data_IF_368342920451
#
_entry.id   IF_368342920451
#
_cell.length_a   1.000
_cell.length_b   1.000
_cell.length_c   1.000
_cell.angle_alpha   90.00
_cell.angle_beta   90.00
_cell.angle_gamma   90.00
#
_symmetry.space_group_name_H-M   'P 1'
#
loop_
_entity.id
_entity.type
_entity.pdbx_description
1 polymer ?
#
# COMPACT_ATOMS: atom_id res chain seq x y z
N UNK A 1 1.18 -22.91 17.22
CA UNK A 1 1.47 -23.02 16.01
C UNK A 1 2.54 -21.80 14.86
N UNK A 2 3.37 -21.52 14.85
CA UNK A 2 4.01 -20.67 14.01
C UNK A 2 4.24 -21.16 12.82
N UNK A 3 2.95 -20.16 12.08
CA UNK A 3 3.21 -20.41 10.65
C UNK A 3 4.59 -19.25 10.52
N UNK A 4 5.33 -20.39 9.41
CA UNK A 4 6.74 -19.55 9.41
C UNK A 4 6.33 -18.55 8.38
N UNK A 5 6.89 -17.32 8.71
CA UNK A 5 7.27 -15.94 7.89
C UNK A 5 7.30 -15.93 6.57
N UNK A 6 8.47 -17.16 6.22
CA UNK A 6 8.72 -17.58 4.89
C UNK A 6 9.27 -19.12 4.80
N UNK A 7 9.30 -19.14 3.45
CA UNK A 7 9.38 -20.52 3.30
C UNK A 7 10.32 -20.29 1.35
N UNK A 8 11.53 -21.08 1.98
CA UNK A 8 12.66 -20.81 0.94
C UNK A 8 12.50 -22.77 0.39
N UNK A 9 12.67 -23.00 -0.72
CA UNK A 9 12.66 -24.28 -1.34
C UNK A 9 13.68 -23.99 -2.75
N UNK A 10 14.53 -25.14 -2.61
CA UNK A 10 15.62 -24.93 -3.99
C UNK A 10 14.86 -24.85 -5.16
N UNK A 11 13.49 -25.16 -5.27
CA UNK A 11 12.58 -24.51 -6.64
C UNK A 11 11.90 -23.54 -6.61
N UNK A 12 12.25 -22.50 -5.64
CA UNK A 12 12.31 -20.99 -5.58
C UNK A 12 12.71 -20.36 -6.62
N UNK A 13 12.51 -19.55 -7.96
CA UNK A 13 12.58 -18.82 -8.74
C UNK A 13 12.85 -17.24 -8.18
N UNK A 14 11.94 -17.01 -7.59
CA UNK A 14 11.76 -15.84 -7.31
C UNK A 14 11.73 -15.77 -5.12
N UNK A 15 11.62 -14.40 -4.99
CA UNK A 15 11.85 -14.25 -3.65
C UNK A 15 11.40 -13.24 -3.23
N UNK A 16 9.53 -13.07 -2.41
CA UNK A 16 8.53 -11.76 -2.49
C UNK A 16 9.08 -11.46 -1.18
N UNK A 17 9.40 -10.18 -0.68
CA UNK A 17 10.15 -9.53 0.29
C UNK A 17 8.72 -8.45 0.33
N UNK A 18 8.25 -8.01 2.18
CA UNK A 18 7.68 -6.98 2.18
C UNK A 18 8.85 -6.37 2.27
N UNK A 19 8.94 -4.88 1.91
CA UNK A 19 9.71 -3.64 2.05
C UNK A 19 9.66 -2.88 3.54
N UNK A 20 10.13 -3.10 4.03
CA UNK A 20 10.35 -2.32 5.68
C UNK A 20 11.39 -1.21 5.62
N UNK A 21 10.57 -0.06 5.51
CA UNK A 21 11.76 1.10 6.00
C UNK A 21 12.41 1.30 7.34
N UNK A 22 11.94 0.40 8.61
CA UNK A 22 12.04 0.40 9.34
C UNK A 22 13.32 -0.04 9.95
N UNK A 23 13.89 -0.02 11.05
CA UNK A 23 15.89 -0.23 11.47
C UNK A 23 15.91 -1.72 11.74
N UNK A 24 17.11 -2.19 10.88
CA UNK A 24 17.66 -3.41 10.82
C UNK A 24 17.75 -4.16 11.99
N UNK A 25 18.19 -3.66 13.06
CA UNK A 25 18.66 -4.04 14.49
C UNK A 25 18.62 -2.50 15.37
N UNK A 26 19.18 -2.58 16.43
CA UNK A 26 19.38 -1.83 17.45
C UNK A 26 21.34 -1.87 17.36
N UNK A 27 21.97 -2.39 16.89
CA UNK A 27 23.06 -2.08 16.48
C UNK A 27 23.78 -1.46 14.84
N UNK A 28 22.88 -2.16 13.70
CA UNK A 28 22.46 -1.94 12.34
C UNK A 28 21.48 -1.04 12.58
N UNK A 29 21.61 0.34 12.24
CA UNK A 29 20.45 1.70 12.20
C UNK A 29 20.31 1.63 10.72
N UNK A 30 20.57 0.70 9.97
CA UNK A 30 19.93 1.31 8.74
C UNK A 30 18.69 0.89 8.17
N UNK A 31 17.85 0.96 7.45
CA UNK A 31 16.85 0.64 7.06
C UNK A 31 16.67 -0.84 6.50
N UNK A 32 15.57 -1.61 6.94
CA UNK A 32 16.00 -2.84 5.98
C UNK A 32 16.25 -2.97 4.72
N UNK A 33 14.74 -1.66 4.19
CA UNK A 33 15.19 -1.87 2.52
C UNK A 33 16.41 -1.76 2.18
N UNK A 34 17.08 -0.98 3.12
CA UNK A 34 18.59 -0.97 1.74
C UNK A 34 19.75 -2.00 2.15
N UNK A 35 18.93 -3.21 2.95
CA UNK A 35 19.99 -4.01 2.56
C UNK A 35 19.33 -5.66 1.73
N UNK A 36 18.07 -5.31 0.68
CA UNK A 36 17.30 -5.88 -0.10
C UNK A 36 18.07 -6.05 -1.19
N UNK A 37 18.52 -5.03 -1.88
CA UNK A 37 18.80 -4.68 -3.41
C UNK A 37 18.57 -5.63 -4.56
N UNK A 38 16.86 -5.28 -4.33
CA UNK A 38 15.84 -5.26 -5.44
C UNK A 38 16.03 -5.72 -6.70
N UNK A 39 15.81 -6.83 -7.28
CA UNK A 39 15.79 -7.19 -9.31
C UNK A 39 14.37 -5.93 -9.77
N UNK A 40 13.22 -6.28 -8.90
CA UNK A 40 12.42 -5.64 -8.92
C UNK A 40 11.56 -4.78 -7.69
N UNK A 41 11.14 -3.64 -7.48
CA UNK A 41 11.04 -3.04 -6.68
C UNK A 41 9.52 -2.43 -6.84
N UNK A 42 8.39 -2.19 -5.66
CA UNK A 42 7.15 -1.44 -5.81
C UNK A 42 7.56 -0.55 -4.34
N UNK A 43 6.68 0.62 -5.15
CA UNK A 43 7.01 1.62 -4.26
C UNK A 43 5.66 2.27 -4.24
N UNK A 44 4.51 2.09 -3.63
CA UNK A 44 3.55 2.57 -3.39
C UNK A 44 3.02 4.09 -2.53
N UNK A 45 4.44 4.65 -1.84
CA UNK A 45 3.96 5.96 -2.00
C UNK A 45 5.00 6.21 -0.40
N UNK A 46 5.05 7.86 -0.39
CA UNK A 46 6.08 8.11 0.62
C UNK A 46 4.73 8.94 1.56
N UNK A 47 4.67 7.99 2.70
CA UNK A 47 3.80 9.21 4.35
C UNK A 47 4.37 8.74 4.93
N UNK A 48 4.49 10.11 5.99
CA UNK A 48 5.75 10.09 7.12
C UNK A 48 5.27 9.03 8.74
N UNK A 49 6.05 8.32 8.54
CA UNK A 49 5.70 7.42 9.66
C UNK A 49 6.95 7.16 10.45
N UNK A 50 6.69 6.44 11.79
CA UNK A 50 8.44 5.89 12.41
C UNK A 50 8.93 7.38 12.86
N UNK A 51 8.37 8.16 13.32
CA UNK A 51 8.85 9.53 13.63
C UNK A 51 9.74 9.19 14.79
N UNK A 52 9.44 8.34 16.11
CA UNK A 52 10.93 7.92 16.36
C UNK A 52 12.65 7.66 15.65
N UNK A 53 12.49 6.71 14.53
CA UNK A 53 13.49 6.74 14.37
C UNK A 53 14.25 8.31 13.26
N UNK A 54 12.69 8.06 12.24
CA UNK A 54 12.57 9.36 11.11
C UNK A 54 12.07 10.41 11.66
N UNK A 55 12.92 11.35 12.13
CA UNK A 55 12.04 12.62 13.31
C UNK A 55 12.11 13.88 12.53
N UNK A 56 12.26 13.74 10.74
CA UNK A 56 12.04 14.64 10.22
C UNK A 56 11.41 14.46 8.73
N UNK A 57 10.26 14.39 8.06
CA UNK A 57 9.82 13.88 6.90
C UNK A 57 11.14 14.17 5.67
N UNK A 58 11.63 15.03 5.45
CA UNK A 58 13.47 14.81 4.67
C UNK A 58 13.88 13.73 4.98
N UNK A 59 14.47 13.58 6.36
CA UNK A 59 14.61 12.15 6.52
C UNK A 59 14.50 11.05 6.29
N UNK A 60 13.12 10.69 6.31
CA UNK A 60 11.88 9.79 5.29
C UNK A 60 12.55 9.67 4.23
N UNK A 61 12.07 10.82 3.61
CA UNK A 61 11.93 10.70 2.03
C UNK A 61 13.16 10.40 1.79
N UNK A 62 14.66 10.87 2.05
CA UNK A 62 15.86 10.13 2.13
C UNK A 62 15.77 8.77 2.12
N UNK A 63 15.53 8.04 3.01
CA UNK A 63 15.74 6.15 2.82
C UNK A 63 14.83 5.86 1.59
N UNK A 64 14.20 6.09 1.13
CA UNK A 64 13.33 6.15 0.06
C UNK A 64 14.43 6.10 -1.47
N UNK A 65 15.03 7.51 -1.42
CA UNK A 65 16.17 7.87 -2.18
C UNK A 65 17.20 6.97 -2.56
N UNK A 66 17.39 6.51 -1.13
CA UNK A 66 19.11 5.77 -1.14
C UNK A 66 18.41 4.46 -1.56
N UNK A 67 17.41 3.57 -1.69
CA UNK A 67 16.47 2.56 -1.80
C UNK A 67 16.27 2.66 -3.19
N UNK A 68 16.11 3.55 -3.34
CA UNK A 68 16.24 3.58 -5.02
C UNK A 68 17.74 3.23 -6.10
N UNK A 69 18.71 4.35 -5.06
CA UNK A 69 19.95 4.34 -4.96
C UNK A 69 20.40 2.64 -5.10
N UNK A 70 20.25 1.60 -3.93
CA UNK A 70 20.69 1.01 -3.47
C UNK A 70 20.47 -0.46 -4.75
N UNK A 71 19.67 -0.53 -5.68
CA UNK A 71 18.53 -1.47 -6.76
C UNK A 71 19.55 -1.62 -7.84
N UNK A 72 19.55 -3.13 -8.36
CA UNK A 72 20.45 -3.27 -9.13
C UNK A 72 20.51 -2.36 -10.47
N UNK A 73 21.69 -2.54 -11.20
CA UNK A 73 21.57 -2.24 -12.16
C UNK A 73 21.00 -3.11 -13.40
N UNK A 74 20.04 -2.22 -14.22
CA UNK A 74 19.28 -2.97 -15.22
C UNK A 74 17.46 -3.51 -14.05
N UNK A 75 17.47 -3.12 -13.18
CA UNK A 75 16.61 -3.28 -12.29
C UNK A 75 15.08 -2.83 -12.82
N UNK A 76 14.01 -3.05 -12.23
CA UNK A 76 12.27 -2.52 -12.41
C UNK A 76 12.43 -1.89 -11.05
N UNK A 77 12.02 -0.76 -11.30
CA UNK A 77 11.27 0.20 -10.35
C UNK A 77 9.71 0.55 -10.99
N UNK A 78 8.97 -0.30 -9.94
CA UNK A 78 7.20 -0.04 -10.21
C UNK A 78 6.90 1.10 -9.02
N UNK A 79 6.56 2.12 -9.56
CA UNK A 79 6.05 3.40 -8.38
C UNK A 79 4.46 4.16 -8.85
N UNK A 80 4.29 4.70 -7.91
CA UNK A 80 3.01 5.84 -7.60
C UNK A 80 3.37 6.22 -7.83
N UNK A 81 2.76 6.90 -9.16
CA UNK A 81 3.31 8.36 -9.83
C UNK A 81 2.31 9.82 -9.69
N UNK A 82 1.33 9.23 -8.19
CA UNK A 82 0.68 10.11 -7.66
C UNK A 82 0.82 10.67 -6.66
N UNK A 83 1.92 9.86 -5.88
CA UNK A 83 3.08 10.37 -4.91
C UNK A 83 4.17 11.67 -5.41
N UNK A 84 3.91 12.51 -5.30
CA UNK A 84 4.53 13.52 -5.54
C UNK A 84 6.03 13.61 -5.15
N UNK A 85 6.08 13.01 -3.61
CA UNK A 85 7.69 13.31 -3.45
C UNK A 85 8.36 11.76 -4.09
N UNK A 86 7.56 10.83 -4.19
CA UNK A 86 8.56 9.66 -4.89
C UNK A 86 8.72 9.97 -6.24
N UNK A 87 7.76 10.68 -7.45
CA UNK A 87 8.10 11.01 -8.32
C UNK A 87 9.30 11.81 -8.73
N UNK A 88 9.68 12.76 -7.94
CA UNK A 88 11.34 13.57 -7.47
C UNK A 88 12.11 12.94 -7.67
N UNK A 89 11.97 11.53 -6.28
CA UNK A 89 13.22 10.48 -6.50
C UNK A 89 13.20 9.71 -7.56
N UNK A 90 12.73 9.13 -8.62
CA UNK A 90 12.23 8.59 -9.47
C UNK A 90 12.83 9.41 -10.40
N UNK A 91 12.56 10.72 -10.69
CA UNK A 91 13.06 11.11 -12.01
C UNK A 91 14.22 11.99 -11.52
N UNK A 92 14.80 12.45 -10.43
CA UNK A 92 15.93 12.70 -10.39
C UNK A 92 17.26 11.88 -10.22
N UNK A 93 17.15 10.02 -10.17
CA UNK A 93 17.90 9.34 -9.85
C UNK A 93 18.88 9.28 -11.17
N UNK A 94 19.94 9.18 -11.27
CA UNK A 94 21.06 8.88 -12.76
C UNK A 94 20.86 6.58 -12.65
N UNK A 95 20.36 6.46 -11.67
CA UNK A 95 20.33 4.66 -11.58
C UNK A 95 19.84 4.31 -13.04
N UNK A 96 20.54 3.45 -13.70
CA UNK A 96 20.18 2.75 -15.14
C UNK A 96 19.45 1.74 -14.73
N UNK A 97 17.80 1.57 -14.15
CA UNK A 97 16.82 1.02 -13.62
C UNK A 97 15.54 1.16 -14.93
N UNK A 98 14.27 0.46 -15.09
CA UNK A 98 13.53 0.35 -16.05
C UNK A 98 12.19 0.99 -15.06
N UNK A 99 11.85 1.71 -14.86
CA UNK A 99 10.59 3.09 -14.38
C UNK A 99 9.41 2.32 -15.21
N UNK A 100 8.37 2.04 -14.03
CA UNK A 100 6.98 1.93 -14.48
C UNK A 100 6.22 2.53 -13.65
N UNK A 101 5.61 3.92 -14.25
CA UNK A 101 4.51 4.72 -13.52
C UNK A 101 3.26 3.70 -13.41
N UNK A 102 2.83 3.77 -11.72
CA UNK A 102 1.10 3.32 -12.07
C UNK A 102 0.30 4.19 -11.23
N UNK A 103 -0.80 4.35 -11.39
CA UNK A 103 -1.85 5.22 -10.56
C UNK A 103 -2.83 4.71 -10.13
N UNK A 104 -3.98 4.96 -9.28
CA UNK A 104 -5.80 4.29 -9.61
C UNK A 104 -5.88 3.78 -10.51
N UNK A 105 -6.42 2.62 -10.84
CA UNK A 105 -6.72 2.39 -12.28
C UNK A 105 -8.29 2.61 -12.07
N UNK A 106 -8.58 2.74 -13.68
CA UNK A 106 -10.22 3.20 -13.71
C UNK A 106 -11.11 2.28 -12.91
N UNK A 107 -12.12 2.74 -12.48
CA UNK A 107 -12.56 1.59 -11.77
C UNK A 107 -14.72 2.78 -11.55
N UNK A 108 -15.37 1.85 -11.40
CA UNK A 108 -16.51 2.31 -10.84
C UNK A 108 -17.62 1.56 -9.93
N UNK A 109 -18.30 1.96 -8.97
CA UNK A 109 -18.95 1.74 -8.08
C UNK A 109 -20.11 1.39 -8.15
N UNK A 110 -21.05 0.16 -8.28
CA UNK A 110 -22.32 0.00 -8.60
C UNK A 110 -23.02 -0.63 -7.67
N UNK A 111 -23.98 -0.19 -6.95
CA UNK A 111 -25.10 -1.21 -6.35
C UNK A 111 -23.84 -1.55 -4.50
N UNK A 112 -22.66 -0.91 -4.28
CA UNK A 112 -21.90 -1.24 -3.33
C UNK A 112 -20.57 -2.39 -3.46
N UNK A 113 -20.40 -2.32 -5.04
CA UNK A 113 -20.04 -3.19 -5.92
C UNK A 113 -18.53 -2.55 -6.17
N UNK A 114 -16.94 -2.96 -6.57
CA UNK A 114 -16.61 -1.99 -7.11
C UNK A 114 -16.13 -3.12 -8.26
N UNK A 115 -16.20 -2.19 -9.58
CA UNK A 115 -15.94 -2.76 -10.36
C UNK A 115 -14.83 -2.07 -11.25
N UNK A 116 -13.26 -3.11 -11.62
CA UNK A 116 -12.31 -2.78 -12.33
C UNK A 116 -12.58 -2.69 -13.51
N UNK A 117 -12.47 -1.57 -14.15
CA UNK A 117 -12.01 -1.47 -16.00
C UNK A 117 -11.21 -1.92 -16.65
N UNK A 118 -11.01 -3.07 -17.35
CA UNK A 118 -10.24 -4.16 -18.10
C UNK A 118 -10.44 -3.65 -19.67
N UNK A 119 -9.58 -4.09 -20.42
CA UNK A 119 -9.56 -4.42 -21.81
C UNK A 119 -11.22 -5.35 -22.40
N UNK A 120 -11.29 -5.95 -21.63
CA UNK A 120 -12.30 -6.71 -21.78
C UNK A 120 -13.52 -6.79 -21.01
N UNK A 121 -13.62 -5.39 -20.54
CA UNK A 121 -14.78 -5.12 -19.50
C UNK A 121 -14.67 -4.91 -18.41
N UNK A 122 -15.75 -4.64 -17.66
CA UNK A 122 -15.69 -4.66 -16.37
C UNK A 122 -15.74 -5.50 -15.31
N UNK A 123 -14.66 -6.05 -14.75
CA UNK A 123 -14.70 -7.00 -13.61
C UNK A 123 -15.28 -6.58 -12.03
N UNK A 124 -15.91 -7.56 -11.33
CA UNK A 124 -16.17 -6.80 -10.19
C UNK A 124 -15.34 -7.34 -9.05
N UNK A 125 -15.12 -7.08 -8.09
CA UNK A 125 -13.72 -6.82 -7.04
C UNK A 125 -14.67 -7.21 -5.47
N UNK A 126 -14.13 -7.95 -4.72
CA UNK A 126 -14.11 -8.15 -3.05
C UNK A 126 -13.50 -6.86 -2.56
N UNK A 127 -12.65 -6.25 -3.30
CA UNK A 127 -11.75 -5.54 -2.72
C UNK A 127 -12.03 -3.88 -2.91
N UNK A 128 -12.15 -2.97 -2.32
CA UNK A 128 -12.43 -1.55 -2.58
C UNK A 128 -11.50 -0.21 -2.03
N UNK A 129 -12.05 0.92 -2.31
CA UNK A 129 -10.75 2.26 -2.21
C UNK A 129 -9.81 2.22 -2.83
N UNK A 130 -9.33 3.57 -2.88
CA UNK A 130 -8.14 3.69 -3.99
C UNK A 130 -6.72 3.27 -3.29
N UNK A 131 -6.92 3.30 -2.49
CA UNK A 131 -5.47 2.54 -2.16
C UNK A 131 -5.10 0.88 -2.17
N UNK A 132 -6.79 0.58 -2.38
CA UNK A 132 -6.64 -1.37 -2.49
C UNK A 132 -6.43 -1.37 -3.53
N UNK A 133 -6.80 -0.26 -5.05
CA UNK A 133 -7.05 -0.36 -5.95
C UNK A 133 -5.54 -0.19 -6.90
N UNK A 134 -4.98 0.69 -6.27
CA UNK A 134 -3.61 1.34 -6.39
C UNK A 134 -2.93 -0.16 -5.94
N UNK A 135 -2.73 -0.58 -4.56
CA UNK A 135 -1.80 -1.20 -4.65
C UNK A 135 -1.96 -2.75 -5.39
N UNK A 136 -3.52 -3.08 -6.39
CA UNK A 136 -4.22 -3.91 -6.90
C UNK A 136 -3.32 -3.64 -8.47
N UNK A 137 -3.24 -2.25 -8.96
CA UNK A 137 -2.21 -2.13 -9.83
C UNK A 137 -0.83 -2.61 -9.72
N UNK A 138 -0.32 -1.93 -8.57
CA UNK A 138 1.00 -2.17 -8.36
C UNK A 138 1.36 -3.53 -8.32
N UNK A 139 0.75 -4.54 -8.14
CA UNK A 139 0.63 -5.73 -8.27
C UNK A 139 0.56 -6.68 -9.21
N UNK A 140 -0.37 -5.55 -10.23
CA UNK A 140 -0.61 -6.40 -11.44
C UNK A 140 0.82 -6.27 -12.06
N UNK A 141 1.44 -5.37 -12.36
CA UNK A 141 2.68 -4.75 -12.85
C UNK A 141 4.10 -5.26 -12.41
N UNK A 142 3.80 -5.99 -11.24
CA UNK A 142 5.17 -6.97 -10.85
C UNK A 142 4.80 -8.14 -11.39
N UNK A 143 3.49 -8.62 -11.27
CA UNK A 143 3.08 -9.98 -12.00
C UNK A 143 3.33 -9.90 -13.51
N UNK A 144 3.79 -8.76 -13.94
CA UNK A 144 3.76 -8.71 -15.73
C UNK A 144 4.93 -8.97 -15.63
N UNK A 145 5.83 -8.49 -14.44
CA UNK A 145 7.73 -8.25 -14.51
C UNK A 145 7.83 -10.09 -14.59
N UNK A 146 6.82 -10.66 -13.57
CA UNK A 146 7.15 -11.79 -13.72
C UNK A 146 6.84 -13.22 -14.83
N UNK A 147 6.30 -12.70 -15.73
CA UNK A 147 5.68 -13.60 -17.00
C UNK A 147 4.38 -13.63 -16.67
N UNK A 148 3.37 -12.94 -15.78
CA UNK A 148 2.06 -13.30 -15.36
C UNK A 148 1.15 -12.15 -16.58
N UNK A 149 0.36 -12.96 -17.31
CA UNK A 149 -0.50 -12.15 -18.21
C UNK A 149 -1.51 -11.37 -17.47
N UNK A 150 -2.01 -10.38 -17.93
CA UNK A 150 -3.11 -9.26 -17.33
C UNK A 150 -4.40 -10.83 -17.07
N UNK A 151 -4.52 -11.46 -18.04
CA UNK A 151 -6.04 -12.22 -18.10
C UNK A 151 -5.81 -12.99 -17.06
N UNK A 152 -4.43 -13.83 -16.77
CA UNK A 152 -4.38 -14.24 -15.79
C UNK A 152 -4.82 -13.88 -13.88
N UNK A 153 -3.58 -12.42 -14.24
CA UNK A 153 -4.31 -11.69 -13.22
C UNK A 153 -5.45 -11.01 -12.93
N UNK A 154 -6.36 -11.07 -13.87
CA UNK A 154 -7.93 -10.62 -13.41
C UNK A 154 -8.48 -12.02 -13.16
N UNK A 155 -8.49 -12.88 -13.38
CA UNK A 155 -8.98 -13.78 -13.26
C UNK A 155 -9.13 -14.10 -11.60
N UNK A 156 -7.35 -14.34 -11.13
CA UNK A 156 -7.03 -14.62 -10.15
C UNK A 156 -7.61 -13.72 -9.09
N UNK A 157 -7.43 -11.95 -9.30
CA UNK A 157 -7.79 -11.16 -8.19
C UNK A 157 -9.48 -10.78 -8.10
N UNK A 158 -10.05 -11.27 -9.04
CA UNK A 158 -11.98 -11.32 -8.48
C UNK A 158 -11.87 -12.18 -7.31
N UNK A 159 -10.96 -13.30 -7.03
CA UNK A 159 -11.40 -14.00 -5.95
C UNK A 159 -10.80 -13.17 -4.24
N UNK A 160 -9.92 -12.22 -4.39
CA UNK A 160 -9.11 -11.87 -3.64
C UNK A 160 -9.80 -11.12 -2.52
N UNK A 161 -9.85 -11.43 -1.46
CA UNK A 161 -10.85 -11.28 -0.05
C UNK A 161 -10.18 -9.83 0.45
N UNK A 162 -9.07 -9.29 -0.09
CA UNK A 162 -7.98 -8.43 0.76
C UNK A 162 -7.19 -8.82 2.05
N UNK A 163 -6.13 -8.50 2.20
CA UNK A 163 -5.45 -8.71 3.11
C UNK A 163 -5.90 -8.80 4.64
N UNK A 164 -5.73 -9.25 5.79
CA UNK A 164 -6.12 -9.50 7.18
C UNK A 164 -5.93 -8.21 7.49
N UNK A 165 -6.82 -7.26 8.23
CA UNK A 165 -6.97 -6.39 9.05
C UNK A 165 -6.83 -5.22 7.64
N UNK A 166 -7.22 -5.35 6.57
CA UNK A 166 -7.45 -4.18 5.33
C UNK A 166 -8.49 -4.19 4.67
N UNK A 167 -9.02 -3.50 5.68
CA UNK A 167 -10.84 -3.54 5.13
C UNK A 167 -11.22 -4.62 5.52
N UNK A 168 -10.97 -5.33 5.98
CA UNK A 168 -11.56 -6.84 5.98
C UNK A 168 -13.09 -7.09 6.88
N UNK A 169 -13.46 -7.44 6.14
CA UNK A 169 -15.42 -7.55 6.21
C UNK A 169 -15.46 -8.31 7.54
N UNK A 170 -15.90 -7.76 8.84
CA UNK A 170 -15.98 -8.53 9.94
C UNK A 170 -17.64 -8.68 9.64
N UNK A 171 -18.53 -8.18 9.45
CA UNK A 171 -20.24 -8.52 9.44
C UNK A 171 -20.88 -8.13 8.78
N UNK A 172 -21.84 -8.45 7.75
CA UNK A 172 -22.84 -7.70 6.78
C UNK A 172 -24.15 -8.39 7.39
N UNK A 173 -25.28 -7.34 7.59
CA UNK A 173 -26.47 -7.74 8.18
C UNK A 173 -27.22 -6.55 6.72
N UNK A 174 -28.81 -6.66 6.83
CA UNK A 174 -29.44 -5.16 5.81
C UNK A 174 -29.37 -4.13 6.72
N UNK A 175 -28.86 -3.87 8.00
CA UNK A 175 -28.99 -2.84 8.69
C UNK A 175 -27.58 -2.25 8.56
N UNK A 176 -26.75 -3.15 8.78
CA UNK A 176 -25.25 -2.70 8.86
C UNK A 176 -24.25 -3.23 8.05
N UNK A 177 -23.06 -2.79 8.01
CA UNK A 177 -21.60 -3.60 7.75
C UNK A 177 -20.33 -3.18 8.03
N UNK A 178 -19.77 -3.91 8.69
CA UNK A 178 -18.63 -3.38 9.41
C UNK A 178 -17.52 -4.04 9.14
N UNK A 179 -16.33 -3.29 8.98
CA UNK A 179 -15.06 -3.23 8.66
C UNK A 179 -13.67 -3.13 9.38
N UNK A 180 -13.21 -4.16 9.26
CA UNK A 180 -12.05 -4.10 10.14
C UNK A 180 -10.67 -3.51 9.49
N UNK A 181 -9.96 -2.96 9.89
CA UNK A 181 -8.84 -1.79 9.47
C UNK A 181 -7.62 -1.82 10.21
N UNK A 182 -6.34 -2.04 10.12
CA UNK A 182 -5.06 -1.45 10.42
C UNK A 182 -4.48 0.27 10.18
N UNK A 183 -5.63 0.58 10.01
CA UNK A 183 -5.05 1.76 9.22
C UNK A 183 -4.82 2.78 10.73
N UNK A 184 -3.52 3.49 11.28
CA UNK A 184 -3.56 4.01 12.56
C UNK A 184 -2.08 5.19 11.94
N UNK A 185 -1.63 5.45 10.65
CA UNK A 185 -1.81 6.37 10.42
C UNK A 185 -2.05 7.59 9.70
N UNK A 186 -2.01 8.81 9.91
CA UNK A 186 -2.87 9.82 10.19
C UNK A 186 -3.38 9.64 8.29
N UNK A 187 -2.64 9.54 7.19
CA UNK A 187 -2.73 9.29 6.02
C UNK A 187 -4.03 7.80 5.57
N UNK A 188 -3.54 6.86 6.23
CA UNK A 188 -4.27 5.97 6.02
C UNK A 188 -5.29 5.72 7.16
N UNK A 189 -5.75 6.28 8.02
CA UNK A 189 -6.93 6.71 8.42
C UNK A 189 -8.15 7.66 7.63
N UNK A 190 -7.06 8.61 6.85
CA UNK A 190 -7.85 9.24 5.87
C UNK A 190 -8.09 8.64 4.34
N UNK A 191 -7.49 7.67 3.75
CA UNK A 191 -7.46 6.47 2.49
C UNK A 191 -9.15 5.54 3.19
N UNK A 192 -8.60 4.93 4.51
CA UNK A 192 -10.34 4.18 4.76
C UNK A 192 -11.09 4.22 5.11
N UNK A 193 -11.22 6.34 5.95
CA UNK A 193 -12.27 6.79 5.38
C UNK A 193 -13.33 7.53 4.02
N UNK A 194 -12.41 7.39 3.45
CA UNK A 194 -12.56 8.01 2.37
C UNK A 194 -13.57 6.69 1.59
N UNK A 195 -12.26 5.75 1.40
CA UNK A 195 -12.75 4.66 1.01
C UNK A 195 -13.98 4.17 1.18
N UNK A 196 -14.35 3.91 3.17
CA UNK A 196 -15.56 3.26 3.18
C UNK A 196 -16.92 4.42 2.63
N UNK A 197 -16.76 5.82 2.55
CA UNK A 197 -17.60 6.80 2.22
C UNK A 197 -18.22 6.75 0.62
N UNK A 198 -16.91 6.47 -0.44
CA UNK A 198 -17.42 6.50 -1.53
C UNK A 198 -18.08 5.11 -2.16
N UNK A 199 -17.71 4.13 -1.18
CA UNK A 199 -17.97 2.80 -1.49
C UNK A 199 -19.72 2.63 -0.78
N UNK A 200 -20.06 3.64 0.43
CA UNK A 200 -21.11 3.50 0.63
C UNK A 200 -21.76 5.04 1.14
N UNK A 201 -22.03 5.59 -0.29
CA UNK A 201 -21.77 6.87 -0.25
C UNK A 201 -23.75 7.59 0.66
N UNK A 202 -24.64 6.58 0.74
CA UNK A 202 -25.57 7.04 1.36
C UNK A 202 -25.83 6.36 2.77
N UNK A 203 -24.86 5.69 3.65
CA UNK A 203 -24.57 5.38 4.57
C UNK A 203 -24.24 6.45 5.63
N UNK A 204 -24.59 6.21 7.02
CA UNK A 204 -23.74 7.05 7.94
C UNK A 204 -22.58 6.21 8.07
N UNK A 205 -21.48 6.91 8.55
CA UNK A 205 -20.56 5.98 8.88
C UNK A 205 -19.76 6.31 10.21
N UNK A 206 -19.65 5.00 11.51
CA UNK A 206 -19.27 5.39 12.73
C UNK A 206 -18.00 4.86 12.59
N UNK A 207 -17.30 5.26 12.81
CA UNK A 207 -15.45 5.11 12.84
C UNK A 207 -14.87 5.57 14.15
N UNK A 208 -14.29 4.01 14.63
CA UNK A 208 -13.81 4.05 16.40
C UNK A 208 -11.97 3.45 15.73
N UNK A 209 -11.47 4.32 15.98
CA UNK A 209 -9.89 4.81 15.82
C UNK A 209 -9.21 4.35 17.26
N UNK A 210 -8.66 3.75 17.65
CA UNK A 210 -7.42 3.32 18.69
C UNK A 210 -6.20 3.86 18.32
N UNK A 211 -5.38 4.81 19.28
CA UNK A 211 -4.49 5.56 19.04
C UNK A 211 -3.51 4.47 20.06
N UNK A 212 -2.72 3.53 19.39
CA UNK A 212 -1.62 2.87 20.03
C UNK A 212 -0.17 2.84 19.77
N UNK A 213 0.58 3.35 18.81
CA UNK A 213 1.50 3.52 18.00
C UNK A 213 2.19 4.49 18.89
N UNK A 214 3.74 4.64 19.26
CA UNK A 214 4.48 5.59 19.14
C UNK A 214 4.39 7.11 18.78
N UNK A 215 4.08 6.57 17.33
CA UNK A 215 3.60 8.40 16.53
C UNK A 215 2.16 8.66 17.01
N UNK A 216 1.09 7.81 17.32
CA UNK A 216 0.15 8.14 17.65
C UNK A 216 0.07 8.88 19.06
N UNK A 217 0.95 8.15 19.64
CA UNK A 217 0.51 9.08 21.60
C UNK A 217 1.50 10.03 21.53
N UNK A 218 2.52 10.19 20.61
CA UNK A 218 3.38 11.90 20.74
C UNK A 218 2.05 12.89 20.44
N UNK A 219 2.18 14.11 21.14
CA UNK A 219 1.30 15.06 21.63
C UNK A 219 1.53 16.05 20.34
N UNK A 220 2.77 15.95 19.72
CA UNK A 220 3.54 16.95 18.66
C UNK A 220 2.76 15.91 17.39
N UNK A 221 2.58 14.93 17.08
CA UNK A 221 2.25 14.12 16.01
C UNK A 221 0.51 14.12 15.86
N UNK A 222 0.01 14.03 16.92
CA UNK A 222 -1.38 13.98 17.33
C UNK A 222 -2.41 15.29 16.17
N UNK A 223 -1.39 16.75 15.97
CA UNK A 223 -1.93 17.43 15.18
C UNK A 223 -2.26 16.70 13.44
N UNK A 224 -1.24 16.15 12.88
CA UNK A 224 -1.94 15.31 11.96
C UNK A 224 -2.46 14.33 11.39
N UNK A 225 -3.72 14.83 12.82
CA UNK A 225 -4.80 13.33 12.79
C UNK A 225 -5.86 14.33 12.35
N UNK A 226 -5.80 16.06 12.78
CA UNK A 226 -7.23 16.81 12.10
C UNK A 226 -7.46 16.33 11.12
N UNK A 227 -8.99 16.24 10.64
CA UNK A 227 -9.72 15.80 9.38
C UNK A 227 -9.94 14.72 9.12
N UNK A 228 -8.64 13.73 9.96
CA UNK A 228 -8.72 12.17 9.41
C UNK A 228 -9.76 11.85 9.63
N UNK A 229 -10.67 12.06 10.49
CA UNK A 229 -12.51 11.30 10.31
C UNK A 229 -13.79 12.35 9.81
N UNK A 230 -13.57 13.52 9.33
CA UNK A 230 -14.58 14.28 8.77
C UNK A 230 -15.44 13.48 7.75
N UNK A 231 -15.01 11.85 7.59
CA UNK A 231 -15.82 11.70 6.34
C UNK A 231 -17.08 10.56 7.52
N UNK A 232 -16.12 10.57 8.68
CA UNK A 232 -17.64 9.69 9.33
C UNK A 232 -18.12 10.58 10.02
N UNK A 233 -19.54 10.44 10.63
CA UNK A 233 -20.50 11.11 11.08
C UNK A 233 -20.00 10.89 13.16
#
# INVERSE_FOLDING_TARGET
FFSASGKLTEENDFMVMEGDEYLSSTLDRRPKILLYQPNIALISGIAWDHVNVFPTFENYVEQFRLFVESMIEGGVLIYNEEDEELKKIVYATEKAIKKFPYKVPEHFIDNGITYLNTFEGPIPLEIFGDHNLSNLEGARLICNQLGIMDDDFYEAIQSFKGASKRLELIRRTPEFVAYKDFAHAPSKVVSTTNAMKNQFPDKEIIACLELHTYSSLNPKFLTEYEGALEKAN
#
